data_IF_176437449789
#
_entry.id   IF_176437449789
#
_cell.length_a   1.000
_cell.length_b   1.000
_cell.length_c   1.000
_cell.angle_alpha   90.00
_cell.angle_beta   90.00
_cell.angle_gamma   90.00
#
_symmetry.space_group_name_H-M   'P 1'
#
loop_
_entity.id
_entity.type
_entity.pdbx_description
1 polymer ?
#
# COMPACT_ATOMS: atom_id res chain seq x y z
N UNK A 1 -12.42 12.04 -35.88
CA UNK A 1 -12.49 12.69 -34.15
C UNK A 1 -12.61 11.62 -33.52
N UNK A 2 -13.70 10.66 -33.96
CA UNK A 2 -14.28 9.72 -33.13
C UNK A 2 -13.08 8.68 -32.38
N UNK A 3 -12.18 8.24 -33.16
CA UNK A 3 -10.81 7.67 -32.51
C UNK A 3 -10.34 7.93 -31.22
N UNK A 4 -10.00 9.38 -31.28
CA UNK A 4 -9.21 10.40 -29.87
C UNK A 4 -10.21 10.41 -28.90
N UNK A 5 -11.69 11.02 -29.40
CA UNK A 5 -12.70 10.77 -28.19
C UNK A 5 -13.21 9.01 -27.61
N UNK A 6 -12.89 8.10 -28.31
CA UNK A 6 -12.86 6.53 -27.56
C UNK A 6 -12.03 6.69 -26.77
N UNK A 7 -10.37 6.77 -27.23
CA UNK A 7 -9.14 6.33 -26.37
C UNK A 7 -9.51 7.33 -25.36
N UNK A 8 -9.57 8.61 -25.26
CA UNK A 8 -10.00 9.79 -24.09
C UNK A 8 -11.18 9.41 -23.19
N UNK A 9 -11.93 8.40 -23.52
CA UNK A 9 -13.28 8.12 -22.96
C UNK A 9 -12.81 6.17 -22.24
N UNK A 10 -11.84 5.73 -22.83
CA UNK A 10 -11.22 4.46 -22.38
C UNK A 10 -10.47 4.80 -21.26
N UNK A 11 -9.36 5.48 -21.51
CA UNK A 11 -8.57 5.93 -20.26
C UNK A 11 -8.97 6.67 -19.25
N UNK A 12 -9.86 7.75 -19.20
CA UNK A 12 -11.11 8.39 -18.65
C UNK A 12 -11.96 6.82 -17.89
N UNK A 13 -12.16 6.23 -18.61
CA UNK A 13 -13.22 5.08 -17.41
C UNK A 13 -12.19 4.45 -17.03
N UNK A 14 -10.74 4.11 -17.23
CA UNK A 14 -9.61 2.95 -16.88
C UNK A 14 -9.32 3.92 -15.59
N UNK A 15 -9.33 4.83 -15.76
CA UNK A 15 -8.89 5.66 -14.69
C UNK A 15 -9.79 5.91 -13.32
N UNK A 16 -10.86 6.20 -13.77
CA UNK A 16 -12.42 6.28 -13.19
C UNK A 16 -12.50 4.57 -12.40
N UNK A 17 -12.53 3.47 -12.98
CA UNK A 17 -12.24 2.14 -12.49
C UNK A 17 -10.89 2.10 -11.39
N UNK A 18 -9.85 2.33 -11.67
CA UNK A 18 -8.77 2.29 -10.60
C UNK A 18 -9.09 3.10 -9.21
N UNK A 19 -9.67 4.12 -9.66
CA UNK A 19 -10.10 5.10 -8.15
C UNK A 19 -11.05 4.70 -7.53
N UNK A 20 -11.91 3.64 -8.09
CA UNK A 20 -12.77 2.84 -7.20
C UNK A 20 -12.29 1.73 -6.83
N UNK A 21 -11.45 1.03 -7.44
CA UNK A 21 -10.47 -0.60 -6.83
C UNK A 21 -9.59 0.09 -5.94
N UNK A 22 -9.20 1.78 -5.75
CA UNK A 22 -8.23 2.07 -4.85
C UNK A 22 -8.89 2.34 -3.02
N UNK A 23 -10.11 2.12 -3.99
CA UNK A 23 -10.92 2.75 -2.41
C UNK A 23 -11.30 0.96 -1.56
N UNK A 24 -11.08 -0.23 -2.18
CA UNK A 24 -11.85 -1.11 -2.15
C UNK A 24 -10.59 -1.43 -1.02
N UNK A 25 -10.82 -1.89 0.36
CA UNK A 25 -10.27 -2.62 1.61
C UNK A 25 -9.47 -3.90 0.90
N UNK A 26 -7.67 -3.95 1.40
CA UNK A 26 -6.96 -5.08 0.66
C UNK A 26 -6.38 -5.17 -0.30
N UNK A 27 -7.39 -4.14 -1.64
CA UNK A 27 -6.62 -3.92 -2.82
C UNK A 27 -5.57 -3.53 -3.05
N UNK A 28 -5.26 -2.08 -2.12
CA UNK A 28 -4.08 -1.61 -2.53
C UNK A 28 -3.47 -1.46 -1.48
N UNK A 29 -3.36 -2.39 -0.56
CA UNK A 29 -2.51 -2.57 0.61
C UNK A 29 -0.71 -2.54 -0.11
N UNK A 30 -0.58 -2.93 -1.26
CA UNK A 30 0.80 -2.79 -1.36
C UNK A 30 1.27 -1.60 -1.65
N UNK A 31 0.61 -0.51 -2.40
CA UNK A 31 0.49 1.11 -2.43
C UNK A 31 0.30 1.43 -1.34
N UNK A 32 -0.06 1.05 -0.50
CA UNK A 32 -0.31 1.81 1.00
C UNK A 32 1.16 1.49 1.79
N UNK A 33 1.49 0.16 1.50
CA UNK A 33 3.01 0.03 2.03
C UNK A 33 4.42 0.88 1.43
N UNK A 34 4.10 0.92 0.40
CA UNK A 34 5.11 1.57 -0.96
C UNK A 34 4.93 3.21 -0.08
N UNK A 35 3.96 3.96 0.07
CA UNK A 35 3.44 5.10 0.24
C UNK A 35 4.33 5.41 1.88
N UNK A 36 3.91 4.07 2.59
CA UNK A 36 4.10 4.70 4.36
C UNK A 36 5.70 4.06 4.34
N UNK A 37 6.34 3.21 3.54
CA UNK A 37 7.89 2.89 3.58
C UNK A 37 8.36 4.20 2.73
N UNK A 38 8.46 4.91 1.29
CA UNK A 38 8.84 6.32 0.98
C UNK A 38 8.63 7.52 2.51
N UNK A 39 7.67 7.80 2.67
CA UNK A 39 7.09 8.36 3.83
C UNK A 39 8.16 8.08 5.10
N UNK A 40 8.47 6.81 5.79
CA UNK A 40 9.41 6.41 6.91
C UNK A 40 10.86 6.79 5.76
N UNK A 41 11.42 6.46 4.99
CA UNK A 41 12.61 6.68 4.76
C UNK A 41 12.69 8.31 4.28
N UNK A 42 12.14 9.20 3.66
CA UNK A 42 11.95 10.84 4.06
C UNK A 42 11.94 10.78 5.36
N UNK A 43 11.48 10.56 6.49
CA UNK A 43 11.60 11.12 7.80
C UNK A 43 12.98 10.40 8.30
N UNK A 44 13.48 9.81 8.04
CA UNK A 44 14.78 9.09 8.80
C UNK A 44 16.15 10.21 7.98
N UNK A 45 15.94 10.64 6.47
CA UNK A 45 16.87 11.20 6.39
C UNK A 45 16.55 12.80 6.87
N UNK A 46 15.60 13.21 6.92
CA UNK A 46 15.43 14.15 7.29
C UNK A 46 15.40 14.46 8.73
N UNK A 47 15.26 13.49 9.77
CA UNK A 47 15.69 13.44 10.72
C UNK A 47 17.21 13.20 11.39
N UNK A 48 17.98 12.49 10.65
CA UNK A 48 19.43 12.50 10.26
C UNK A 48 20.34 13.82 10.23
N UNK A 49 19.58 14.28 8.96
CA UNK A 49 20.02 15.68 8.82
C UNK A 49 20.14 16.73 9.76
N UNK A 50 19.10 16.62 10.44
CA UNK A 50 18.70 17.59 11.03
C UNK A 50 19.33 16.94 12.83
N UNK A 51 19.73 16.03 13.45
CA UNK A 51 20.50 15.23 14.03
C UNK A 51 22.07 15.89 13.64
N UNK A 52 22.73 15.74 12.42
CA UNK A 52 23.57 16.28 12.40
C UNK A 52 24.08 17.56 12.55
N UNK A 53 23.10 18.51 12.27
CA UNK A 53 22.98 19.87 11.98
C UNK A 53 23.15 20.47 13.59
N UNK A 54 22.49 19.77 14.32
CA UNK A 54 22.37 20.37 15.83
C UNK A 54 23.42 19.43 16.81
N UNK A 55 24.37 18.72 16.25
CA UNK A 55 25.15 18.32 16.57
C UNK A 55 26.50 19.47 16.43
N UNK A 56 26.10 20.00 15.39
CA UNK A 56 27.23 21.49 15.09
C UNK A 56 26.99 22.60 15.14
N UNK A 57 25.38 22.85 15.60
CA UNK A 57 25.27 24.58 16.04
C UNK A 57 24.22 24.27 17.59
N UNK A 58 23.83 23.55 17.80
CA UNK A 58 23.61 23.33 19.37
C UNK A 58 21.80 23.85 19.33
N UNK A 59 21.42 24.43 18.45
CA UNK A 59 20.33 24.87 18.18
C UNK A 59 19.05 24.28 18.33
N UNK A 60 18.44 24.47 19.29
CA UNK A 60 16.99 24.20 19.93
C UNK A 60 16.17 23.29 19.18
N UNK A 61 15.75 24.37 18.35
CA UNK A 61 14.58 24.04 17.08
C UNK A 61 14.85 22.86 15.91
N UNK A 62 16.56 22.56 16.12
CA UNK A 62 16.91 21.21 15.44
C UNK A 62 17.08 20.19 16.70
N UNK A 63 17.10 20.21 17.76
CA UNK A 63 16.96 19.32 18.38
C UNK A 63 15.37 18.89 19.08
N UNK A 64 14.15 19.88 18.60
CA UNK A 64 13.11 19.54 18.31
C UNK A 64 12.61 18.76 17.37
N UNK A 65 13.05 19.27 16.24
CA UNK A 65 12.79 18.38 15.17
C UNK A 65 13.45 16.87 15.30
N UNK A 66 14.45 16.87 15.87
CA UNK A 66 15.28 15.07 15.74
C UNK A 66 14.20 14.38 16.64
N UNK A 67 13.73 14.62 17.63
CA UNK A 67 12.64 14.14 18.19
C UNK A 67 11.48 13.89 17.67
N UNK A 68 10.90 14.70 16.96
CA UNK A 68 10.00 15.20 16.29
C UNK A 68 9.95 13.69 14.75
N UNK A 69 10.83 13.77 14.08
CA UNK A 69 11.27 13.19 12.89
C UNK A 69 11.88 11.90 13.48
N UNK A 70 11.62 11.50 14.54
CA UNK A 70 12.50 10.11 15.50
C UNK A 70 10.91 9.73 16.23
N UNK A 71 9.80 10.42 16.42
CA UNK A 71 8.60 9.95 16.74
C UNK A 71 7.74 9.11 15.37
N UNK A 72 7.97 10.20 14.33
CA UNK A 72 7.12 10.19 13.11
C UNK A 72 7.53 8.64 12.56
N UNK A 73 9.23 8.75 12.68
CA UNK A 73 9.89 7.35 11.95
C UNK A 73 9.02 6.42 12.85
N UNK A 74 8.95 6.06 14.12
CA UNK A 74 8.75 4.87 14.71
C UNK A 74 7.26 4.83 14.64
N UNK A 75 6.27 5.72 14.29
CA UNK A 75 4.99 5.41 14.40
C UNK A 75 4.98 4.86 12.59
N UNK A 76 5.33 5.84 11.63
CA UNK A 76 5.30 5.11 10.07
C UNK A 76 6.21 3.37 9.93
N UNK A 77 7.18 2.72 11.21
CA UNK A 77 7.65 1.77 11.17
C UNK A 77 7.00 0.93 11.36
N UNK A 78 6.29 1.06 12.04
CA UNK A 78 4.69 0.33 12.81
C UNK A 78 3.86 0.05 11.70
N UNK A 79 3.67 1.18 11.05
CA UNK A 79 2.52 1.09 9.68
C UNK A 79 2.65 -0.19 8.40
N UNK A 80 4.32 0.63 8.41
CA UNK A 80 4.83 -0.72 7.43
C UNK A 80 5.01 -1.80 7.56
N UNK A 81 4.90 -2.21 9.02
CA UNK A 81 5.14 -3.65 9.48
C UNK A 81 3.64 -3.93 9.46
N UNK A 82 2.51 -3.42 9.99
CA UNK A 82 1.52 -3.45 9.79
C UNK A 82 1.14 -4.14 8.10
N UNK A 83 1.47 -2.80 7.17
CA UNK A 83 0.67 -3.76 5.65
C UNK A 83 1.71 -4.75 5.21
N UNK A 84 2.77 -4.99 6.12
CA UNK A 84 3.52 -6.01 5.66
C UNK A 84 3.22 -8.19 6.07
N UNK A 85 2.34 -7.39 7.56
CA UNK A 85 1.97 -8.37 7.75
C UNK A 85 0.61 -8.95 6.82
N UNK A 86 -0.47 -7.70 6.46
CA UNK A 86 -1.20 -7.82 5.77
C UNK A 86 -1.39 -8.40 4.32
N UNK A 87 0.13 -8.09 3.74
CA UNK A 87 0.25 -8.68 2.57
C UNK A 87 1.01 -10.02 2.91
N UNK A 88 1.54 -10.54 3.88
CA UNK A 88 1.96 -11.76 4.20
C UNK A 88 0.72 -12.94 4.78
N UNK A 89 -0.38 -12.02 5.28
CA UNK A 89 -1.45 -12.74 5.43
C UNK A 89 -1.96 -13.77 4.08
N UNK A 90 -1.79 -15.09 4.38
CA UNK A 90 -2.11 -15.96 3.01
C UNK A 90 -3.92 -15.39 3.10
N UNK A 91 -3.99 -14.93 1.41
CA UNK A 91 -5.46 -14.87 0.88
C UNK A 91 -6.11 -16.30 1.36
N UNK A 92 -6.92 -16.43 2.39
CA UNK A 92 -7.64 -17.48 2.69
C UNK A 92 -8.55 -17.96 1.60
N UNK A 93 -7.80 -19.90 1.19
CA UNK A 93 -8.23 -19.97 0.02
C UNK A 93 -9.34 -19.86 -0.44
N UNK A 94 -9.45 -19.08 -1.85
CA UNK A 94 -10.60 -19.46 -3.00
C UNK A 94 -10.72 -20.80 -3.56
N UNK A 95 -10.29 -21.59 -2.44
CA UNK A 95 -10.89 -23.31 -2.74
C UNK A 95 -12.39 -23.23 -2.26
N UNK A 96 -13.09 -22.50 -3.11
CA UNK A 96 -14.39 -23.57 -2.33
C UNK A 96 -14.17 -24.16 -3.78
N UNK A 97 -14.66 -25.20 -2.52
CA UNK A 97 -14.90 -26.84 -2.63
C UNK A 97 -16.21 -27.02 -4.07
N UNK A 98 -15.27 -27.05 -5.29
CA UNK A 98 -16.40 -27.34 -6.30
C UNK A 98 -16.38 -29.09 -5.98
N UNK A 99 -17.63 -29.37 -5.30
CA UNK A 99 -17.96 -30.68 -5.16
C UNK A 99 -19.34 -30.47 -6.12
N UNK A 100 -18.81 -31.23 -7.27
CA UNK A 100 -20.00 -31.21 -8.47
C UNK A 100 -19.59 -32.83 -8.35
N UNK A 101 -20.63 -33.45 -7.47
CA UNK A 101 -20.79 -34.90 -8.14
C UNK A 101 -20.18 -35.89 -9.21
N UNK A 102 -19.65 -37.13 -9.57
CA UNK A 102 -20.16 -37.80 -10.48
C UNK A 102 -21.21 -37.96 -11.07
N UNK A 103 -21.23 -37.95 -12.37
CA UNK A 103 -22.84 -38.07 -13.23
C UNK A 103 -22.62 -39.50 -13.20
N UNK A 104 -23.56 -39.95 -12.87
CA UNK A 104 -23.97 -41.48 -12.71
C UNK A 104 -25.27 -41.59 -14.15
N UNK A 105 -25.14 -41.33 -15.05
CA UNK A 105 -25.62 -41.48 -16.49
C UNK A 105 -24.76 -42.29 -17.42
N UNK A 106 -24.66 -43.36 -16.83
CA UNK A 106 -23.92 -44.68 -17.93
C UNK A 106 -24.28 -45.87 -18.09
N UNK A 107 -25.83 -46.22 -17.03
CA UNK A 107 -26.04 -47.68 -17.36
C UNK A 107 -27.80 -47.62 -16.75
N UNK A 108 -28.28 -47.18 -17.89
CA UNK A 108 -29.88 -48.36 -18.50
C UNK A 108 -30.28 -47.10 -19.80
N UNK A 109 -30.09 -47.89 -20.65
CA UNK A 109 -30.91 -48.15 -21.94
C UNK A 109 -30.07 -48.95 -23.05
#
# INVERSE_FOLDING_TARGET
MTELSNDLSITLASLGRMTMDVLKCGSCEPLKAGVHATALGLAVLMGLYNAAAWLRRREHHLAVNVVLYAALTAWEQKHVAHHIAELRRPRGMGVSSATVEPDTTALAA
#
